data_IF_543168703313
#
_entry.id   IF_543168703313
#
_cell.length_a   1.000
_cell.length_b   1.000
_cell.length_c   1.000
_cell.angle_alpha   90.00
_cell.angle_beta   90.00
_cell.angle_gamma   90.00
#
_symmetry.space_group_name_H-M   'P 1'
#
loop_
_entity.id
_entity.type
_entity.pdbx_description
1 polymer ?
#
# COMPACT_ATOMS: atom_id res chain seq x y z
N UNK A 1 -17.77 -40.01 -54.08
CA UNK A 1 -17.02 -38.74 -53.97
C UNK A 1 -17.33 -37.85 -52.79
N UNK A 2 -18.20 -37.54 -52.55
CA UNK A 2 -18.77 -36.42 -51.59
C UNK A 2 -18.78 -36.75 -50.29
N UNK A 3 -19.34 -37.28 -49.96
CA UNK A 3 -19.03 -38.39 -48.35
C UNK A 3 -18.10 -38.18 -47.71
N UNK A 4 -16.70 -38.16 -48.12
CA UNK A 4 -15.55 -38.30 -47.81
C UNK A 4 -15.09 -36.80 -47.19
N UNK A 5 -15.27 -35.90 -48.46
CA UNK A 5 -15.59 -34.25 -48.27
C UNK A 5 -16.56 -33.57 -47.15
N UNK A 6 -17.16 -34.12 -46.91
CA UNK A 6 -17.94 -33.73 -45.56
C UNK A 6 -17.21 -33.91 -44.32
N UNK A 7 -16.72 -35.25 -44.54
CA UNK A 7 -16.27 -36.08 -43.14
C UNK A 7 -14.54 -35.07 -42.76
N UNK A 8 -14.37 -34.92 -43.71
CA UNK A 8 -12.62 -33.47 -43.81
C UNK A 8 -13.19 -32.33 -43.60
N UNK A 9 -14.23 -32.00 -43.49
CA UNK A 9 -14.91 -30.51 -43.70
C UNK A 9 -15.41 -30.73 -42.20
N UNK A 10 -16.24 -31.32 -41.42
CA UNK A 10 -16.47 -31.72 -39.94
C UNK A 10 -15.28 -31.80 -38.93
N UNK A 11 -14.66 -32.66 -39.44
CA UNK A 11 -12.92 -32.67 -39.03
C UNK A 11 -12.06 -31.75 -38.43
N UNK A 12 -11.71 -30.98 -39.85
CA UNK A 12 -11.12 -29.37 -39.56
C UNK A 12 -12.02 -28.62 -38.69
N UNK A 13 -13.64 -27.98 -38.80
CA UNK A 13 -14.21 -27.74 -37.81
C UNK A 13 -13.81 -28.07 -36.38
N UNK A 14 -14.06 -29.15 -36.26
CA UNK A 14 -13.68 -29.89 -34.89
C UNK A 14 -12.79 -29.22 -34.41
N UNK A 15 -11.52 -29.50 -34.98
CA UNK A 15 -10.19 -28.82 -34.67
C UNK A 15 -10.25 -27.37 -34.36
N UNK A 16 -10.91 -26.84 -35.14
CA UNK A 16 -10.31 -25.49 -35.28
C UNK A 16 -11.22 -24.89 -34.29
N UNK A 17 -12.56 -25.51 -33.39
CA UNK A 17 -12.97 -25.19 -32.50
C UNK A 17 -12.38 -25.26 -31.20
N UNK A 18 -12.06 -26.51 -30.94
CA UNK A 18 -10.68 -27.05 -29.99
C UNK A 18 -9.28 -26.33 -29.90
N UNK A 19 -8.88 -25.35 -31.12
CA UNK A 19 -7.98 -24.56 -30.84
C UNK A 19 -8.06 -23.15 -30.64
N UNK A 20 -9.71 -22.36 -30.77
CA UNK A 20 -10.00 -21.67 -30.21
C UNK A 20 -10.58 -21.71 -28.86
N UNK A 21 -11.06 -22.96 -27.86
CA UNK A 21 -11.15 -23.40 -26.95
C UNK A 21 -10.32 -23.32 -25.98
N UNK A 22 -8.88 -23.56 -26.41
CA UNK A 22 -7.05 -23.55 -25.66
C UNK A 22 -6.91 -22.29 -25.59
N UNK A 23 -7.15 -21.80 -26.83
CA UNK A 23 -6.43 -20.42 -26.72
C UNK A 23 -7.18 -19.70 -25.78
N UNK A 24 -8.53 -19.38 -25.69
CA UNK A 24 -9.55 -18.85 -24.64
C UNK A 24 -9.09 -19.30 -23.44
N UNK A 25 -9.19 -20.55 -23.04
CA UNK A 25 -8.62 -21.42 -21.47
C UNK A 25 -7.33 -20.49 -21.33
N UNK A 26 -6.16 -20.54 -22.34
CA UNK A 26 -4.70 -20.34 -22.04
C UNK A 26 -4.64 -18.69 -21.79
N UNK A 27 -5.74 -17.98 -22.28
CA UNK A 27 -5.81 -16.62 -22.24
C UNK A 27 -6.66 -16.08 -20.91
N UNK A 28 -7.84 -17.15 -20.63
CA UNK A 28 -8.14 -16.72 -19.26
C UNK A 28 -7.14 -17.54 -18.14
N UNK A 29 -6.47 -18.74 -18.07
CA UNK A 29 -5.63 -18.78 -17.27
C UNK A 29 -4.62 -17.99 -16.83
N UNK A 30 -3.94 -17.47 -18.11
CA UNK A 30 -2.91 -16.09 -18.19
C UNK A 30 -3.82 -15.02 -17.43
N UNK A 31 -4.91 -14.87 -17.47
CA UNK A 31 -5.71 -13.27 -17.22
C UNK A 31 -5.95 -13.69 -15.25
N UNK A 32 -6.05 -14.70 -15.16
CA UNK A 32 -6.60 -14.80 -13.66
C UNK A 32 -5.16 -15.20 -12.82
N UNK A 33 -4.20 -15.25 -13.31
CA UNK A 33 -3.06 -15.05 -12.66
C UNK A 33 -2.77 -14.35 -11.62
N UNK A 34 -3.03 -13.92 -10.37
CA UNK A 34 -2.60 -12.55 -9.89
C UNK A 34 -0.98 -12.44 -10.04
N UNK A 35 -1.02 -11.33 -10.04
CA UNK A 35 0.54 -10.79 -10.50
C UNK A 35 1.54 -11.11 -9.27
N UNK A 36 2.49 -11.62 -9.50
CA UNK A 36 3.27 -12.41 -8.33
C UNK A 36 3.85 -10.89 -7.61
N UNK A 37 4.06 -10.96 -6.42
CA UNK A 37 4.08 -9.75 -5.72
C UNK A 37 5.60 -9.30 -5.46
N UNK A 38 6.19 -8.33 -4.87
CA UNK A 38 7.48 -8.17 -5.32
C UNK A 38 8.52 -8.77 -4.20
N UNK A 39 7.40 -8.83 -3.18
CA UNK A 39 8.38 -8.86 -1.50
C UNK A 39 8.59 -10.12 -1.29
N UNK A 40 9.53 -10.78 -0.51
CA UNK A 40 9.82 -11.92 0.21
C UNK A 40 10.10 -12.15 1.54
N UNK A 41 9.14 -13.35 2.25
CA UNK A 41 9.19 -13.52 3.34
C UNK A 41 10.49 -13.51 4.48
N UNK A 42 11.23 -14.22 3.61
CA UNK A 42 12.64 -15.01 4.01
C UNK A 42 13.53 -14.04 3.98
N UNK A 43 14.08 -13.62 2.98
CA UNK A 43 15.20 -12.63 2.29
C UNK A 43 14.58 -11.28 2.15
N UNK A 44 15.79 -10.62 2.26
CA UNK A 44 15.73 -8.99 2.31
C UNK A 44 15.94 -8.71 0.60
N UNK A 45 14.81 -7.59 0.09
CA UNK A 45 15.36 -7.75 -1.33
C UNK A 45 15.66 -5.90 -1.69
N UNK A 46 16.20 -5.18 -2.55
CA UNK A 46 16.60 -4.06 -2.95
C UNK A 46 15.59 -3.60 -3.81
N UNK A 47 14.68 -2.42 -3.22
CA UNK A 47 14.34 -1.18 -3.82
C UNK A 47 14.78 0.19 -4.04
N UNK A 48 14.81 0.62 -5.54
CA UNK A 48 15.79 1.94 -5.68
C UNK A 48 14.76 2.75 -5.06
N UNK A 49 14.81 4.45 -4.14
CA UNK A 49 14.29 5.34 -4.10
C UNK A 49 14.47 6.16 -5.19
N UNK A 50 13.09 6.43 -5.87
CA UNK A 50 12.91 7.37 -6.84
C UNK A 50 12.33 8.68 -6.60
N UNK A 51 11.71 9.31 -5.98
CA UNK A 51 11.41 10.06 -5.33
C UNK A 51 11.29 10.42 -3.50
N UNK A 52 11.83 11.76 -2.94
CA UNK A 52 11.91 11.92 -1.64
C UNK A 52 11.05 13.25 -1.98
N UNK A 53 9.79 12.99 -1.14
CA UNK A 53 8.82 14.38 -1.03
C UNK A 53 9.03 14.79 0.55
N UNK A 54 9.53 16.44 0.76
CA UNK A 54 9.23 16.63 2.08
C UNK A 54 7.93 17.67 2.36
N UNK A 55 7.30 16.49 3.51
CA UNK A 55 6.20 16.76 3.62
C UNK A 55 6.00 18.18 4.92
N UNK A 56 6.68 18.19 6.04
CA UNK A 56 6.84 18.52 6.98
C UNK A 56 8.48 19.02 7.22
N UNK A 57 8.48 19.70 8.74
CA UNK A 57 9.76 19.82 9.53
C UNK A 57 10.37 18.60 9.19
N UNK A 58 9.62 17.53 9.83
CA UNK A 58 10.47 16.03 10.19
C UNK A 58 9.28 14.92 9.66
N UNK A 59 8.60 15.07 8.69
CA UNK A 59 7.97 14.05 7.81
C UNK A 59 8.34 14.40 6.59
N UNK A 60 8.75 12.93 5.76
CA UNK A 60 9.06 12.80 4.26
C UNK A 60 8.25 11.45 3.69
N UNK A 61 7.78 11.92 2.75
CA UNK A 61 7.75 10.67 1.57
C UNK A 61 8.96 10.02 0.51
N UNK A 62 8.60 8.92 0.82
CA UNK A 62 9.98 7.87 -0.09
C UNK A 62 9.27 7.06 -0.92
N UNK A 63 9.43 6.99 -2.16
CA UNK A 63 8.83 6.57 -3.52
C UNK A 63 9.44 5.54 -3.69
N UNK A 64 9.60 4.22 -3.57
CA UNK A 64 10.30 3.23 -4.15
C UNK A 64 10.13 2.75 -5.46
N UNK A 65 10.84 2.01 -6.67
CA UNK A 65 10.71 1.89 -7.63
C UNK A 65 10.73 0.35 -7.57
N UNK A 66 8.89 -1.00 -8.17
CA UNK A 66 9.32 -2.22 -8.18
C UNK A 66 10.03 -2.08 -9.83
N UNK A 67 9.82 -3.66 -9.87
CA UNK A 67 10.99 -3.92 -11.08
C UNK A 67 10.53 -3.50 -12.28
N UNK A 68 9.28 -2.95 -12.91
CA UNK A 68 8.41 -3.02 -14.02
C UNK A 68 7.25 -2.08 -13.60
N UNK A 69 7.04 -0.84 -14.36
CA UNK A 69 5.74 -0.50 -14.43
C UNK A 69 4.28 -0.78 -14.03
N UNK A 70 4.24 -2.14 -14.02
CA UNK A 70 3.01 -3.04 -13.62
C UNK A 70 3.05 -4.00 -12.59
N UNK A 71 4.39 -3.99 -12.25
CA UNK A 71 4.51 -4.59 -10.46
C UNK A 71 3.62 -4.19 -9.72
N UNK A 72 3.29 -4.95 -8.87
CA UNK A 72 2.96 -4.90 -7.81
C UNK A 72 3.59 -5.01 -6.53
N UNK A 73 3.44 -4.38 -5.29
CA UNK A 73 4.53 -4.82 -4.15
C UNK A 73 4.14 -6.37 -3.42
N UNK A 74 2.75 -6.37 -3.47
CA UNK A 74 2.06 -7.53 -2.74
C UNK A 74 2.13 -8.17 -1.72
N UNK A 75 1.83 -6.83 -1.29
CA UNK A 75 1.45 -6.48 0.59
C UNK A 75 0.28 -7.06 0.92
N UNK A 76 -0.52 -8.26 1.32
CA UNK A 76 -1.83 -8.35 2.09
C UNK A 76 -2.08 -7.27 2.87
N UNK A 77 -3.21 -7.04 3.05
CA UNK A 77 -3.82 -5.96 3.70
C UNK A 77 -4.00 -6.19 5.14
N UNK A 78 -3.44 -5.45 6.00
CA UNK A 78 -3.21 -5.67 7.40
C UNK A 78 -2.20 -6.09 7.67
N UNK A 79 -0.93 -6.71 7.20
CA UNK A 79 0.47 -6.65 6.73
C UNK A 79 1.74 -5.51 6.66
N UNK A 80 2.43 -5.61 6.78
CA UNK A 80 3.39 -4.97 7.29
C UNK A 80 4.78 -5.11 6.10
N UNK A 81 5.61 -4.44 6.19
CA UNK A 81 7.12 -4.78 5.42
C UNK A 81 8.15 -4.50 6.42
N UNK A 82 9.56 -5.14 7.04
CA UNK A 82 10.70 -4.64 7.68
C UNK A 82 11.74 -4.27 6.60
N UNK A 83 11.65 -3.04 7.25
CA UNK A 83 12.69 -2.29 6.23
C UNK A 83 14.09 -2.13 7.18
N UNK A 84 15.38 -2.78 6.32
CA UNK A 84 16.37 -2.88 7.39
C UNK A 84 17.28 -1.48 6.86
N UNK A 85 18.24 -0.86 7.73
CA UNK A 85 19.23 0.76 7.65
C UNK A 85 19.97 0.35 8.31
N UNK A 86 21.05 1.67 8.67
CA UNK A 86 22.27 1.94 9.41
C UNK A 86 21.59 3.29 10.06
N UNK A 87 22.03 3.77 11.63
CA UNK A 87 21.78 3.99 12.29
C UNK A 87 23.11 5.18 12.15
N UNK A 88 23.56 6.39 12.85
CA UNK A 88 24.39 7.25 13.13
C UNK A 88 25.97 6.35 13.46
N UNK A 89 25.80 5.42 14.29
CA UNK A 89 27.01 4.59 14.23
C UNK A 89 27.18 4.11 13.23
N UNK A 90 26.90 3.24 12.28
CA UNK A 90 26.80 2.41 11.30
C UNK A 90 26.02 0.91 11.53
N UNK A 91 25.69 0.90 12.96
CA UNK A 91 25.05 -0.01 13.07
C UNK A 91 23.51 -0.84 12.96
N UNK A 92 23.23 -2.02 12.30
CA UNK A 92 22.33 -2.61 11.71
C UNK A 92 20.99 -2.38 12.50
N UNK A 93 19.70 -1.39 12.20
CA UNK A 93 18.65 -1.62 12.58
C UNK A 93 17.48 -1.81 11.57
N UNK A 94 16.50 -2.84 12.09
CA UNK A 94 15.17 -3.14 11.55
C UNK A 94 14.43 -2.96 12.22
N UNK A 95 13.24 -2.50 11.27
CA UNK A 95 12.08 -1.84 11.72
C UNK A 95 10.68 -1.99 10.80
N UNK A 96 9.86 -2.43 11.23
CA UNK A 96 8.15 -2.47 10.76
C UNK A 96 7.91 -1.04 9.79
N UNK A 97 7.36 -1.18 8.83
CA UNK A 97 6.63 0.42 8.27
C UNK A 97 5.40 -0.43 7.39
N UNK A 98 4.44 -0.21 7.21
CA UNK A 98 3.45 -0.11 6.78
C UNK A 98 3.51 0.96 5.14
N UNK A 99 3.30 0.49 4.29
CA UNK A 99 3.11 1.40 3.04
C UNK A 99 1.58 2.23 2.98
N UNK A 100 2.23 3.30 2.16
CA UNK A 100 0.28 4.22 2.12
C UNK A 100 0.17 4.08 0.91
N UNK A 101 0.60 2.57 0.19
CA UNK A 101 0.30 2.31 -1.26
C UNK A 101 -0.70 1.09 -1.01
N UNK A 102 -1.39 0.66 -2.10
CA UNK A 102 -2.05 -0.76 -2.17
C UNK A 102 -1.79 -1.38 -3.39
N UNK A 103 -2.16 -2.57 -3.48
CA UNK A 103 -1.75 -3.11 -4.82
C UNK A 103 -2.03 -2.40 -6.20
N UNK A 104 -3.13 -1.74 -5.86
CA UNK A 104 -4.13 -0.86 -7.04
C UNK A 104 -2.86 -0.36 -7.64
N UNK A 105 -1.79 0.32 -6.71
CA UNK A 105 -0.95 1.83 -7.14
C UNK A 105 0.41 0.74 -7.79
N UNK A 106 0.35 0.83 -8.95
CA UNK A 106 1.20 -0.14 -9.46
C UNK A 106 2.88 0.50 -10.26
N UNK A 107 3.90 -0.61 -9.91
CA UNK A 107 5.28 -0.07 -10.20
C UNK A 107 5.83 0.94 -9.28
N UNK A 108 5.36 1.14 -7.98
CA UNK A 108 5.96 1.41 -7.34
C UNK A 108 5.41 1.35 -5.54
N UNK A 109 5.87 1.58 -4.32
CA UNK A 109 5.63 2.06 -3.05
C UNK A 109 6.51 3.18 -2.06
N UNK A 110 4.99 3.45 -2.05
CA UNK A 110 5.62 5.07 -0.65
C UNK A 110 5.59 4.31 0.58
N UNK A 111 6.67 5.53 1.09
CA UNK A 111 6.85 4.81 2.93
C UNK A 111 6.36 6.49 3.38
N UNK A 112 5.31 7.10 3.88
CA UNK A 112 5.48 8.18 5.10
C UNK A 112 6.25 7.94 6.40
N UNK A 113 7.36 8.41 6.36
CA UNK A 113 8.31 8.29 7.20
C UNK A 113 8.29 9.84 8.51
N UNK A 114 7.64 9.76 9.10
CA UNK A 114 8.21 10.65 10.53
C UNK A 114 9.36 10.32 11.27
N UNK A 115 10.45 11.53 10.71
CA UNK A 115 11.62 11.45 11.77
C UNK A 115 12.06 12.20 12.91
N UNK A 116 12.27 11.23 13.81
CA UNK A 116 12.92 11.70 14.86
C UNK A 116 13.91 11.81 15.36
N UNK A 117 14.50 12.93 16.12
CA UNK A 117 16.48 13.27 15.75
C UNK A 117 17.24 12.14 16.51
N UNK A 118 16.26 11.51 17.79
CA UNK A 118 17.18 10.11 18.26
C UNK A 118 16.31 9.16 17.42
N UNK A 119 16.18 9.26 16.60
CA UNK A 119 15.47 7.64 15.96
C UNK A 119 16.66 6.65 15.26
N UNK A 120 16.84 5.71 15.86
CA UNK A 120 17.81 5.09 15.21
C UNK A 120 17.96 4.96 13.05
N UNK A 121 16.46 4.55 13.02
CA UNK A 121 15.92 4.00 11.83
C UNK A 121 15.92 5.68 11.20
N UNK A 122 15.50 7.11 11.89
CA UNK A 122 14.91 7.61 11.65
C UNK A 122 16.45 8.83 10.80
N UNK A 123 17.47 8.23 11.58
CA UNK A 123 18.98 8.38 10.84
C UNK A 123 18.87 7.82 9.66
N UNK A 124 18.86 6.71 9.14
CA UNK A 124 18.80 6.09 8.05
C UNK A 124 17.68 6.82 6.80
N UNK A 125 16.80 7.22 7.21
CA UNK A 125 15.86 7.62 6.24
C UNK A 125 16.66 9.06 5.96
N UNK A 126 16.60 10.21 6.89
CA UNK A 126 17.22 11.18 7.13
C UNK A 126 18.64 11.08 5.65
N UNK A 127 19.93 10.46 5.84
CA UNK A 127 20.53 10.61 4.87
C UNK A 127 20.58 9.75 3.63
N UNK A 128 19.50 9.03 3.34
CA UNK A 128 18.77 8.59 2.21
C UNK A 128 18.80 9.18 0.70
N UNK A 129 19.13 9.33 -0.07
CA UNK A 129 18.58 10.16 -1.26
C UNK A 129 18.38 9.41 -2.39
N UNK A 130 17.77 9.98 -3.32
CA UNK A 130 17.28 9.60 -4.84
C UNK A 130 18.53 8.64 -5.67
N UNK A 131 18.02 7.57 -5.90
CA UNK A 131 19.43 6.69 -6.17
C UNK A 131 19.75 5.67 -5.40
N UNK A 132 19.70 5.79 -4.21
CA UNK A 132 19.87 4.65 -3.30
C UNK A 132 18.95 3.37 -3.23
N UNK A 133 19.29 2.96 -2.19
CA UNK A 133 18.35 1.88 -2.04
C UNK A 133 17.95 1.55 -0.47
N UNK A 134 16.70 0.72 -0.49
CA UNK A 134 16.65 0.64 0.85
C UNK A 134 16.08 -1.01 0.90
N UNK A 135 16.67 -1.73 1.49
CA UNK A 135 16.45 -3.08 2.20
C UNK A 135 15.33 -3.41 3.04
N UNK A 136 14.46 -4.33 1.99
CA UNK A 136 12.84 -4.76 2.73
C UNK A 136 12.53 -5.79 2.48
N UNK A 137 12.26 -6.51 3.55
CA UNK A 137 11.78 -8.01 3.91
C UNK A 137 10.37 -8.03 4.18
N UNK A 138 9.56 -8.88 3.53
CA UNK A 138 8.05 -9.07 3.53
C UNK A 138 7.04 -10.31 2.44
N UNK A 139 5.36 -9.99 3.13
CA UNK A 139 5.13 -9.47 4.07
C UNK A 139 5.61 -9.95 5.58
N UNK A 140 5.25 -8.99 6.74
CA UNK A 140 4.82 -9.50 7.77
C UNK A 140 3.68 -9.32 8.92
N UNK A 141 3.57 -9.88 9.99
CA UNK A 141 2.27 -9.67 10.91
C UNK A 141 1.06 -10.56 10.46
N UNK A 142 0.39 -10.83 11.43
CA UNK A 142 -0.72 -12.06 11.87
C UNK A 142 -1.85 -11.54 11.26
N UNK A 143 -2.56 -10.43 11.36
CA UNK A 143 -3.73 -9.66 10.57
C UNK A 143 -3.53 -9.86 8.91
N UNK A 144 -4.88 -10.13 8.61
CA UNK A 144 -4.97 -10.17 7.53
C UNK A 144 -6.12 -10.21 7.03
N UNK A 145 -6.73 -8.98 6.59
CA UNK A 145 -7.84 -8.66 6.20
C UNK A 145 -9.11 -8.97 5.59
N UNK A 146 -10.20 -9.34 4.95
CA UNK A 146 -10.66 -9.42 3.75
C UNK A 146 -12.08 -8.97 3.61
N UNK A 147 -12.61 -8.64 2.10
CA UNK A 147 -13.75 -7.71 1.90
C UNK A 147 -14.94 -7.67 2.49
N UNK A 148 -15.67 -7.69 3.47
CA UNK A 148 -16.75 -8.03 4.65
C UNK A 148 -16.64 -9.09 5.56
N UNK A 149 -15.44 -9.39 5.86
CA UNK A 149 -15.21 -9.92 6.94
C UNK A 149 -15.38 -9.33 8.42
N UNK A 150 -16.26 -8.02 8.36
CA UNK A 150 -16.65 -7.43 9.50
C UNK A 150 -17.68 -6.32 9.37
N UNK A 151 -18.11 -5.99 10.08
CA UNK A 151 -19.58 -4.96 9.40
C UNK A 151 -18.91 -3.29 9.81
N UNK A 152 -17.97 -3.23 10.50
CA UNK A 152 -17.37 -2.13 10.90
C UNK A 152 -15.82 -2.29 11.61
N UNK A 153 -15.13 -1.54 11.39
CA UNK A 153 -14.00 -0.89 12.25
C UNK A 153 -13.82 -0.01 12.66
N UNK A 154 -13.67 -0.35 14.24
CA UNK A 154 -12.99 1.17 15.21
C UNK A 154 -11.69 1.05 15.12
N UNK A 155 -11.20 2.12 14.84
CA UNK A 155 -9.80 2.26 14.69
C UNK A 155 -9.23 3.31 15.26
N UNK A 156 -8.08 3.30 16.15
CA UNK A 156 -7.03 4.26 16.91
C UNK A 156 -5.75 4.74 17.22
N UNK A 157 -5.63 5.22 15.97
CA UNK A 157 -4.15 5.19 16.05
C UNK A 157 -3.53 6.81 16.79
N UNK A 158 -2.18 7.25 16.95
CA UNK A 158 -1.65 7.82 17.02
C UNK A 158 -0.02 8.37 16.56
N UNK A 159 0.08 9.46 15.90
CA UNK A 159 1.29 10.44 15.78
C UNK A 159 1.77 8.98 14.11
N UNK A 160 2.74 8.17 13.99
CA UNK A 160 3.20 7.24 12.70
C UNK A 160 2.26 6.15 12.70
N UNK A 161 1.41 5.75 13.70
CA UNK A 161 0.66 4.62 13.77
C UNK A 161 -1.01 4.77 12.61
N UNK A 162 -0.62 5.97 12.18
CA UNK A 162 -1.82 5.93 11.18
C UNK A 162 -1.58 4.76 9.89
N UNK A 163 -0.30 4.67 9.33
CA UNK A 163 -0.30 4.30 7.98
C UNK A 163 -1.22 2.60 7.68
N UNK A 164 -1.13 1.91 9.03
CA UNK A 164 -1.37 0.52 9.40
C UNK A 164 -2.71 0.31 8.79
N UNK A 165 -3.36 2.21 9.40
CA UNK A 165 -5.01 2.02 9.93
C UNK A 165 -5.45 2.70 8.17
N UNK A 166 -5.05 3.35 7.63
CA UNK A 166 -4.92 4.00 6.27
C UNK A 166 -4.80 3.15 5.40
N UNK A 167 -3.69 2.70 5.08
CA UNK A 167 -4.09 1.24 4.17
C UNK A 167 -4.94 0.07 4.42
N UNK A 168 -5.71 -0.48 5.52
CA UNK A 168 -7.04 -1.18 5.96
C UNK A 168 -8.25 -0.44 5.37
N UNK A 169 -8.12 1.48 5.53
CA UNK A 169 -9.30 2.35 5.49
C UNK A 169 -9.14 2.13 3.73
N UNK A 170 -8.13 2.39 2.95
CA UNK A 170 -8.17 2.82 1.56
C UNK A 170 -8.53 1.47 0.85
N UNK A 171 -8.08 0.09 1.72
CA UNK A 171 -8.21 -1.47 0.76
C UNK A 171 -10.24 -1.53 1.10
N UNK A 172 -10.55 -0.93 1.83
CA UNK A 172 -12.11 -0.99 2.13
C UNK A 172 -12.71 -0.20 1.16
N UNK A 173 -13.02 0.85 1.52
CA UNK A 173 -13.20 2.54 0.94
C UNK A 173 -13.12 2.31 -0.76
N UNK A 174 -11.82 1.71 -1.31
CA UNK A 174 -11.49 1.51 -3.00
C UNK A 174 -12.38 0.63 -3.37
N UNK A 175 -12.64 -0.31 -2.77
CA UNK A 175 -13.18 -1.55 -2.89
C UNK A 175 -14.99 -1.51 -3.03
N UNK A 176 -15.56 -1.32 -4.24
CA UNK A 176 -17.05 -1.25 -4.68
C UNK A 176 -17.78 -2.15 -4.00
N UNK A 177 -17.30 -3.43 -3.75
CA UNK A 177 -18.00 -4.38 -3.05
C UNK A 177 -17.95 -5.09 -1.94
N UNK A 178 -17.28 -3.96 -1.21
CA UNK A 178 -16.61 -4.17 0.40
C UNK A 178 -17.76 -2.68 0.83
N UNK A 179 -18.77 -3.45 1.85
CA UNK A 179 -19.44 -2.31 2.59
C UNK A 179 -19.25 -2.35 4.25
N UNK A 180 -17.88 -2.55 4.56
CA UNK A 180 -17.49 -2.25 5.95
C UNK A 180 -17.45 -0.85 6.19
N UNK A 181 -17.81 -0.66 6.93
CA UNK A 181 -17.89 0.94 7.72
C UNK A 181 -16.47 1.09 8.54
N UNK A 182 -15.89 2.20 8.18
CA UNK A 182 -14.58 2.81 9.44
C UNK A 182 -14.43 3.88 9.64
N UNK A 183 -14.34 3.49 11.01
CA UNK A 183 -14.81 4.82 12.23
C UNK A 183 -12.89 5.02 12.77
N UNK A 184 -12.50 5.95 12.43
CA UNK A 184 -11.02 6.74 13.36
C UNK A 184 -11.09 7.19 14.30
N UNK A 185 -10.34 6.88 15.50
CA UNK A 185 -10.09 8.20 16.13
C UNK A 185 -8.45 8.46 15.99
N UNK A 186 -7.55 10.17 15.87
CA UNK A 186 -6.55 9.88 15.02
C UNK A 186 -6.21 10.83 16.01
N UNK A 187 -5.29 10.89 17.08
CA UNK A 187 -4.51 11.58 17.82
C UNK A 187 -3.31 11.71 17.74
N UNK A 188 -2.64 13.46 18.01
CA UNK A 188 -1.84 14.20 17.79
C UNK A 188 -1.33 14.90 18.58
N UNK A 189 -0.11 15.51 19.05
CA UNK A 189 -0.35 16.92 19.97
C UNK A 189 -0.61 17.57 19.15
N UNK A 190 0.25 18.13 18.11
CA UNK A 190 -0.48 19.53 17.42
C UNK A 190 -1.32 18.70 16.00
N UNK A 191 -2.02 20.10 15.24
CA UNK A 191 -2.41 19.96 14.10
C UNK A 191 -1.10 19.52 12.98
N UNK A 192 -0.14 20.29 13.20
CA UNK A 192 1.12 20.25 12.06
C UNK A 192 1.65 18.45 12.68
N UNK A 193 1.27 17.99 13.17
CA UNK A 193 1.62 16.45 13.57
C UNK A 193 1.14 15.48 12.61
N UNK A 194 -0.51 16.09 12.44
CA UNK A 194 -1.12 14.94 11.56
C UNK A 194 -0.58 14.23 10.38
N UNK A 195 -0.52 13.37 9.93
CA UNK A 195 0.15 12.69 8.77
C UNK A 195 -0.50 12.40 7.89
N UNK A 196 -0.92 12.28 6.64
CA UNK A 196 -1.90 12.30 6.08
C UNK A 196 -3.06 13.16 5.98
N UNK A 197 -3.53 14.05 6.24
CA UNK A 197 -4.64 14.64 6.51
C UNK A 197 -5.01 15.18 5.07
N UNK A 198 -4.34 15.55 4.37
CA UNK A 198 -5.20 15.86 3.09
C UNK A 198 -5.97 14.50 2.48
N UNK A 199 -5.16 13.37 2.81
CA UNK A 199 -5.50 12.00 2.02
C UNK A 199 -6.72 11.54 2.97
N UNK A 200 -6.72 11.70 4.54
CA UNK A 200 -7.54 11.36 4.94
C UNK A 200 -8.76 12.33 5.06
N UNK A 201 -8.69 13.11 4.82
CA UNK A 201 -9.69 14.14 4.78
C UNK A 201 -10.72 14.25 3.51
N UNK A 202 -9.92 13.86 2.85
CA UNK A 202 -10.60 12.91 0.68
C UNK A 202 -10.87 11.81 0.74
N UNK A 203 -10.80 10.95 1.54
CA UNK A 203 -11.15 9.61 1.92
C UNK A 203 -12.75 9.94 2.52
N UNK A 204 -12.47 10.42 3.87
CA UNK A 204 -13.47 11.28 4.72
C UNK A 204 -15.04 11.67 3.53
N UNK A 205 -13.94 13.06 2.88
CA UNK A 205 -15.38 13.62 1.36
C UNK A 205 -16.00 12.45 0.57
N UNK A 206 -15.02 11.67 0.09
CA UNK A 206 -15.46 10.46 -1.12
C UNK A 206 -15.99 9.91 -0.93
N UNK A 207 -15.72 9.30 0.54
CA UNK A 207 -16.74 8.14 1.23
C UNK A 207 -17.50 8.44 2.89
N UNK A 208 -18.51 9.65 2.19
CA UNK A 208 -18.90 10.13 3.76
C UNK A 208 -19.53 9.15 4.50
N UNK A 209 -20.37 8.10 3.99
CA UNK A 209 -21.11 6.81 4.46
C UNK A 209 -20.43 5.77 5.06
N UNK A 210 -19.15 5.53 4.36
CA UNK A 210 -17.98 4.34 4.08
C UNK A 210 -17.38 4.88 6.00
N UNK A 211 -16.57 6.20 5.60
CA UNK A 211 -15.16 6.52 6.67
C UNK A 211 -15.80 7.84 7.39
N UNK A 212 -15.27 7.89 8.71
CA UNK A 212 -15.78 9.04 9.81
C UNK A 212 -14.69 8.90 10.48
N UNK A 213 -13.81 10.03 10.51
CA UNK A 213 -12.33 10.90 11.40
C UNK A 213 -12.74 11.56 12.29
N UNK A 214 -12.29 10.85 13.16
CA UNK A 214 -12.33 12.20 14.34
C UNK A 214 -10.92 12.60 15.16
N UNK A 215 -10.76 13.81 14.63
CA UNK A 215 -9.19 14.22 15.37
C UNK A 215 -9.21 14.43 16.84
N UNK A 216 -8.22 14.65 17.36
CA UNK A 216 -8.12 14.89 18.60
C UNK A 216 -6.57 15.17 18.94
N UNK A 217 -6.41 16.49 19.39
CA UNK A 217 -5.28 17.48 19.92
C UNK A 217 -4.81 17.13 21.05
N UNK A 218 -3.51 17.16 21.15
CA UNK A 218 -3.23 17.39 22.82
C UNK A 218 -2.99 18.97 23.12
N UNK A 219 -2.72 19.91 21.94
CA UNK A 219 -2.32 21.20 22.33
C UNK A 219 -3.06 21.85 20.89
N UNK A 220 -3.88 22.75 21.17
CA UNK A 220 -4.70 23.56 20.08
C UNK A 220 -3.70 24.33 19.73
N UNK A 221 -3.19 24.78 18.44
CA UNK A 221 -2.83 26.37 18.44
C UNK A 221 -3.78 27.32 17.93
N UNK A 222 -4.25 27.85 19.25
CA UNK A 222 -5.19 28.85 18.99
C UNK A 222 -4.83 30.27 18.61
N UNK A 223 -4.47 29.91 17.56
CA UNK A 223 -4.27 31.35 16.99
C UNK A 223 -5.32 32.51 17.43
N UNK A 224 -4.97 33.46 18.45
CA UNK A 224 -6.14 33.99 18.53
C UNK A 224 -6.08 35.47 18.00
N UNK A 225 -7.59 35.57 18.00
CA UNK A 225 -8.30 36.45 16.58
C UNK A 225 -7.59 37.91 17.05
N UNK A 226 -6.90 38.10 18.84
CA UNK A 226 -6.86 38.95 19.27
C UNK A 226 -5.06 39.70 19.27
N UNK A 227 -4.59 39.13 18.71
CA UNK A 227 -3.08 40.04 18.40
C UNK A 227 -3.14 40.30 16.67
N UNK A 228 -3.51 41.59 16.86
CA UNK A 228 -2.71 42.98 16.11
C UNK A 228 -2.86 44.41 17.00
#
# INVERSE_FOLDING_TARGET
>A
MEFLQSQDFQILVGVAVALVAVAVAVAYLKSTKKPKGCLDPENFKQFKLVKRTQLSHNVAKFTFELPTPSSVLGLPIGQHISCRGKDSQGEEVIKPYTPTTLDSDVGYFELVIKMYPQGRMSHHFREMRVGDYLSVKGPKGRFRYQPGQVRAFGMIAGGSGITPMFQVARAILENPKDKTKVHLIYANVTSEDILLREELDGLASSYPDGFKIYYVLNQVNVISPYMQ
#
